data_IF_803126540331
#
_entry.id   IF_803126540331
#
_cell.length_a   1.000
_cell.length_b   1.000
_cell.length_c   1.000
_cell.angle_alpha   90.00
_cell.angle_beta   90.00
_cell.angle_gamma   90.00
#
_symmetry.space_group_name_H-M   'P 1'
#
loop_
_entity.id
_entity.type
_entity.pdbx_description
1 polymer ?
#
# COMPACT_ATOMS: atom_id res chain seq x y z
N UNK A 1 -17.27 -3.44 -8.65
CA UNK A 1 -17.27 -4.84 -9.22
C UNK A 1 -17.51 -5.83 -8.68
N UNK A 2 -18.67 -6.33 -9.86
CA UNK A 2 -18.72 -8.02 -9.46
C UNK A 2 -17.95 -9.16 -9.92
N UNK A 3 -17.13 -10.02 -8.56
CA UNK A 3 -15.44 -10.53 -9.32
C UNK A 3 -16.70 -12.27 -8.57
N UNK A 4 -16.49 -13.10 -9.50
CA UNK A 4 -16.66 -14.27 -9.55
C UNK A 4 -15.94 -15.03 -8.09
N UNK A 5 -16.57 -16.27 -7.59
CA UNK A 5 -16.03 -16.71 -5.94
C UNK A 5 -14.77 -16.83 -6.51
N UNK A 6 -14.79 -17.82 -7.65
CA UNK A 6 -13.54 -18.29 -8.02
C UNK A 6 -12.21 -17.46 -8.05
N UNK A 7 -12.83 -16.12 -8.73
CA UNK A 7 -11.66 -15.30 -8.92
C UNK A 7 -11.31 -14.53 -7.95
N UNK A 8 -12.22 -14.44 -6.84
CA UNK A 8 -12.41 -13.87 -5.51
C UNK A 8 -11.27 -14.42 -4.57
N UNK A 9 -11.21 -15.57 -4.58
CA UNK A 9 -10.26 -16.86 -3.90
C UNK A 9 -9.06 -16.84 -4.64
N UNK A 10 -8.74 -16.60 -5.60
CA UNK A 10 -7.53 -16.30 -6.31
C UNK A 10 -6.62 -15.17 -5.80
N UNK A 11 -7.61 -14.03 -5.81
CA UNK A 11 -7.08 -12.70 -5.42
C UNK A 11 -6.41 -12.71 -3.76
N UNK A 12 -7.37 -13.75 -3.30
CA UNK A 12 -7.09 -14.01 -1.63
C UNK A 12 -5.50 -15.45 -1.90
N UNK A 13 -5.59 -16.06 -2.18
CA UNK A 13 -4.55 -16.25 -2.46
C UNK A 13 -3.45 -15.88 -2.45
N UNK A 14 -3.17 -14.84 -3.54
CA UNK A 14 -1.74 -13.70 -3.99
C UNK A 14 -2.13 -13.45 -2.92
N UNK A 15 -2.75 -12.63 -2.50
CA UNK A 15 -2.72 -11.76 -1.37
C UNK A 15 -1.62 -12.41 -0.01
N UNK A 16 -2.35 -13.51 0.67
CA UNK A 16 -1.65 -14.30 1.48
C UNK A 16 -0.07 -14.79 0.71
N UNK A 17 -0.10 -14.71 -0.32
CA UNK A 17 1.25 -15.11 -0.46
C UNK A 17 2.49 -14.09 -0.75
N UNK A 18 1.78 -12.79 -1.01
CA UNK A 18 2.41 -11.82 -0.66
C UNK A 18 2.89 -11.46 0.13
N UNK A 19 1.95 -11.70 1.55
CA UNK A 19 2.31 -10.95 2.79
C UNK A 19 3.06 -11.96 3.64
N UNK A 20 3.12 -13.45 3.02
CA UNK A 20 3.75 -14.24 3.63
C UNK A 20 5.56 -14.01 3.68
N UNK A 21 6.02 -13.25 4.88
CA UNK A 21 7.10 -13.16 5.08
C UNK A 21 8.43 -14.20 5.22
N UNK A 22 7.55 -15.58 4.85
CA UNK A 22 9.01 -16.57 4.83
C UNK A 22 8.39 -17.19 3.42
N UNK A 23 8.04 -16.71 2.34
CA UNK A 23 7.72 -17.38 1.21
C UNK A 23 8.32 -16.53 0.22
N UNK A 24 8.18 -16.46 -1.59
CA UNK A 24 9.22 -16.03 -2.45
C UNK A 24 8.62 -14.70 -2.07
N UNK A 25 8.02 -13.69 -1.41
CA UNK A 25 8.07 -12.01 -1.17
C UNK A 25 9.16 -11.77 0.12
N UNK A 26 9.64 -12.89 0.64
CA UNK A 26 10.51 -12.52 1.98
C UNK A 26 10.97 -11.75 2.00
N UNK A 27 12.59 -11.38 0.42
CA UNK A 27 13.36 -9.64 0.29
C UNK A 27 12.51 -8.70 0.86
N UNK A 28 11.12 -8.65 0.23
CA UNK A 28 10.33 -7.12 0.66
C UNK A 28 10.02 -6.91 1.97
N UNK A 29 9.70 -7.94 2.76
CA UNK A 29 9.67 -8.12 4.21
C UNK A 29 10.84 -7.99 4.79
N UNK A 30 12.34 -8.12 4.72
CA UNK A 30 13.26 -7.52 4.91
C UNK A 30 13.74 -6.48 4.88
N UNK A 31 13.36 -5.87 3.91
CA UNK A 31 13.88 -4.26 3.77
C UNK A 31 12.54 -3.61 3.91
N UNK A 32 11.43 -3.60 4.02
CA UNK A 32 10.33 -2.87 4.60
C UNK A 32 10.49 -1.89 5.93
N UNK A 33 10.75 -2.94 6.97
CA UNK A 33 11.42 -2.30 8.43
C UNK A 33 13.08 -0.91 8.00
N UNK A 34 13.56 -1.71 7.29
CA UNK A 34 14.90 -0.15 6.65
C UNK A 34 14.09 0.46 6.41
N UNK A 35 13.20 0.28 5.44
CA UNK A 35 12.20 1.67 4.31
C UNK A 35 11.84 2.61 5.26
N UNK A 36 10.81 2.02 6.20
CA UNK A 36 10.11 2.77 6.83
C UNK A 36 10.59 3.38 8.35
N UNK A 37 11.60 2.69 8.80
CA UNK A 37 12.56 3.39 9.71
C UNK A 37 13.48 4.63 8.95
N UNK A 38 14.38 4.48 7.75
CA UNK A 38 14.51 5.68 7.36
C UNK A 38 13.44 6.90 6.54
N UNK A 39 12.13 6.62 6.86
CA UNK A 39 11.37 7.60 6.63
C UNK A 39 11.05 8.04 7.78
N UNK A 40 10.72 7.44 8.75
CA UNK A 40 10.45 7.86 10.17
C UNK A 40 11.25 8.98 11.15
N UNK A 41 12.75 8.58 10.69
CA UNK A 41 13.56 8.93 11.16
C UNK A 41 13.95 10.63 10.64
N UNK A 42 13.14 10.61 8.84
CA UNK A 42 13.50 11.92 7.96
C UNK A 42 12.04 12.86 8.72
N UNK A 43 11.05 12.49 8.91
CA UNK A 43 10.13 12.92 8.82
C UNK A 43 8.79 12.60 9.94
N UNK A 44 8.55 13.62 10.74
CA UNK A 44 7.24 12.98 11.70
C UNK A 44 6.04 12.75 11.08
N UNK A 45 5.66 11.44 10.63
CA UNK A 45 4.57 11.06 9.81
C UNK A 45 2.98 11.43 10.24
N UNK A 46 3.18 11.51 11.58
CA UNK A 46 1.99 11.56 12.68
C UNK A 46 1.15 12.77 12.00
N UNK A 47 -0.27 12.71 11.30
CA UNK A 47 -0.77 13.42 11.15
C UNK A 47 -0.70 14.45 9.58
N UNK A 48 0.49 13.68 9.11
CA UNK A 48 0.75 13.93 7.46
C UNK A 48 0.18 13.38 6.40
N UNK A 49 -0.24 13.87 5.45
CA UNK A 49 -0.48 13.07 4.14
C UNK A 49 -0.19 12.88 3.12
N UNK A 50 0.09 11.50 2.79
CA UNK A 50 0.93 10.77 1.76
C UNK A 50 0.58 10.19 1.01
N UNK A 51 0.92 10.29 -0.18
CA UNK A 51 1.26 9.23 -1.01
C UNK A 51 2.39 8.36 -1.41
N UNK A 52 1.88 6.82 -1.30
CA UNK A 52 2.93 5.97 -1.66
C UNK A 52 2.95 5.29 -3.41
N UNK A 53 3.90 5.61 -4.12
CA UNK A 53 3.78 5.60 -5.48
C UNK A 53 4.59 4.34 -5.79
N UNK A 54 3.44 3.99 -6.76
CA UNK A 54 3.95 2.12 -7.01
C UNK A 54 4.23 1.18 -5.30
N UNK A 55 2.72 1.44 -4.55
CA UNK A 55 2.86 1.13 -3.58
C UNK A 55 3.36 -0.72 -3.84
N UNK A 56 2.17 -1.08 -4.24
CA UNK A 56 2.43 -2.76 -4.62
C UNK A 56 1.50 -3.03 -3.96
N UNK A 57 1.80 -4.15 -2.99
CA UNK A 57 0.59 -5.00 -2.06
C UNK A 57 0.53 -4.28 -0.48
N UNK A 58 1.35 -2.99 -0.58
CA UNK A 58 0.76 -1.95 0.98
C UNK A 58 1.99 -2.55 2.17
N UNK A 59 3.24 -3.20 1.39
CA UNK A 59 4.10 -2.85 2.96
C UNK A 59 4.38 -1.69 3.37
N UNK A 60 4.60 -0.91 2.67
CA UNK A 60 5.78 0.00 2.93
C UNK A 60 4.03 1.60 3.88
N UNK A 61 3.26 1.24 2.69
CA UNK A 61 1.96 1.80 3.12
C UNK A 61 1.53 1.60 4.41
N UNK A 62 1.01 0.60 4.85
CA UNK A 62 0.65 0.44 5.99
C UNK A 62 1.30 0.57 6.85
N UNK A 63 3.26 0.55 6.99
CA UNK A 63 3.54 0.76 7.80
C UNK A 63 3.51 2.71 7.99
N UNK A 64 4.06 3.05 6.83
CA UNK A 64 3.29 4.43 7.11
C UNK A 64 2.31 4.79 8.06
N UNK A 65 0.85 4.20 7.56
CA UNK A 65 -0.46 4.74 8.43
C UNK A 65 -0.14 4.09 9.81
N UNK A 66 0.59 3.09 10.24
CA UNK A 66 0.68 2.61 11.67
C UNK A 66 1.65 3.64 12.73
N UNK A 67 2.21 4.80 11.89
CA UNK A 67 3.18 5.36 12.19
C UNK A 67 1.73 6.98 12.25
N UNK A 68 0.93 6.99 12.08
CA UNK A 68 -0.15 8.11 12.28
C UNK A 68 -0.36 8.95 11.38
N UNK A 69 0.23 8.50 9.73
CA UNK A 69 -0.28 9.22 8.33
C UNK A 69 -1.52 8.93 7.80
N UNK A 70 -1.78 9.38 7.33
CA UNK A 70 -3.06 9.22 6.26
C UNK A 70 -2.47 9.30 4.73
N UNK A 71 -2.72 7.69 4.29
CA UNK A 71 -1.51 7.38 3.65
C UNK A 71 -2.45 7.05 2.09
N UNK A 72 -2.36 7.22 0.46
CA UNK A 72 -2.88 6.82 -0.25
C UNK A 72 -1.90 5.87 -1.54
N UNK A 73 -1.73 4.63 -1.31
CA UNK A 73 -1.13 3.80 -2.24
C UNK A 73 -1.75 3.70 -3.57
N UNK A 74 -0.82 4.08 -4.80
CA UNK A 74 -0.90 4.03 -5.62
C UNK A 74 -0.09 2.87 -6.52
N UNK A 75 -0.74 1.90 -7.35
CA UNK A 75 0.21 1.30 -8.42
C UNK A 75 -0.56 1.08 -9.86
N UNK A 76 0.28 0.77 -10.92
CA UNK A 76 -0.40 0.84 -11.97
C UNK A 76 -0.79 -0.61 -11.84
N UNK A 77 -0.72 -1.58 -11.31
CA UNK A 77 -0.78 -3.33 -11.15
C UNK A 77 -2.31 -3.06 -10.61
N UNK A 78 -3.69 -3.65 -11.14
CA UNK A 78 -4.62 -4.20 -10.54
C UNK A 78 -4.06 -4.98 -9.59
N UNK A 79 -3.45 -6.53 -9.97
CA UNK A 79 -3.19 -7.44 -9.12
C UNK A 79 -2.69 -7.23 -8.03
N UNK A 80 -1.68 -5.88 -7.57
CA UNK A 80 -1.02 -5.33 -6.32
C UNK A 80 -2.20 -4.77 -5.83
N UNK A 81 -2.60 -3.60 -6.30
CA UNK A 81 -3.76 -2.73 -5.64
C UNK A 81 -5.30 -3.80 -4.86
N UNK A 82 -5.29 -5.36 -5.44
CA UNK A 82 -6.14 -5.87 -5.00
C UNK A 82 -5.82 -6.73 -3.70
N UNK A 83 -4.40 -6.92 -3.84
CA UNK A 83 -3.88 -7.65 -2.72
C UNK A 83 -3.46 -6.65 -1.52
N UNK A 84 -2.82 -5.21 -2.23
CA UNK A 84 -2.91 -4.53 -0.87
C UNK A 84 -4.65 -4.09 -0.21
N UNK A 85 -5.59 -4.07 -0.95
CA UNK A 85 -6.68 -3.82 -0.28
C UNK A 85 -7.56 -4.47 0.36
N UNK A 86 -7.06 -6.05 -0.09
CA UNK A 86 -7.74 -7.56 0.63
C UNK A 86 -7.23 -7.35 1.86
N UNK A 87 -5.67 -7.18 2.12
CA UNK A 87 -4.87 -7.16 3.57
C UNK A 87 -5.41 -6.07 4.46
N UNK A 88 -5.89 -4.52 4.04
CA UNK A 88 -6.05 -3.58 4.82
C UNK A 88 -7.51 -3.97 5.27
N UNK A 89 -8.73 -4.23 4.28
CA UNK A 89 -9.49 -4.77 5.04
C UNK A 89 -9.55 -5.54 5.90
N UNK A 90 -9.02 -6.85 5.89
CA UNK A 90 -8.63 -7.69 6.55
C UNK A 90 -8.05 -7.35 7.95
N UNK A 91 -7.42 -6.31 8.20
CA UNK A 91 -6.57 -5.81 9.36
C UNK A 91 -7.18 -4.44 10.06
N UNK A 92 -8.23 -4.24 9.19
CA UNK A 92 -9.03 -2.82 9.51
C UNK A 92 -8.45 -1.71 8.87
N UNK A 93 -7.10 -1.73 8.47
CA UNK A 93 -6.41 -0.56 8.11
C UNK A 93 -7.31 0.44 7.11
N UNK A 94 -7.49 2.07 7.74
CA UNK A 94 -8.03 2.67 6.39
C UNK A 94 -7.51 3.40 5.87
N UNK A 95 -6.53 2.68 4.44
CA UNK A 95 -5.87 3.40 3.51
C UNK A 95 -6.45 3.07 2.22
N UNK A 96 -6.10 4.25 1.97
CA UNK A 96 -6.90 4.58 0.02
C UNK A 96 -6.14 3.84 -1.05
N UNK A 97 -6.30 2.94 -1.80
CA UNK A 97 -5.53 2.43 -2.71
C UNK A 97 -6.46 2.53 -3.86
N UNK A 98 -4.98 3.18 -4.84
CA UNK A 98 -5.99 3.42 -6.67
C UNK A 98 -5.15 2.66 -6.98
N UNK A 99 -6.21 2.22 -8.17
CA UNK A 99 -5.58 1.86 -9.20
C UNK A 99 -5.23 2.81 -10.90
N UNK A 100 -3.95 3.20 -10.97
CA UNK A 100 -3.76 4.11 -11.93
C UNK A 100 -2.44 4.77 -12.03
N UNK A 101 -2.43 5.83 -12.68
CA UNK A 101 -0.75 6.43 -12.71
C UNK A 101 -0.83 7.46 -11.63
N UNK A 102 0.52 7.30 -10.86
CA UNK A 102 0.57 8.53 -9.91
C UNK A 102 0.70 10.20 -10.50
N UNK A 103 1.23 10.17 -11.42
CA UNK A 103 1.12 11.39 -12.39
C UNK A 103 -0.32 12.04 -12.64
N UNK A 104 -1.00 11.44 -13.49
CA UNK A 104 -2.07 11.40 -12.98
C UNK A 104 -3.13 12.02 -12.17
N UNK A 105 -3.07 10.78 -10.81
CA UNK A 105 -3.74 11.70 -9.62
C UNK A 105 -2.99 13.07 -9.46
N UNK A 106 -1.92 12.82 -9.10
CA UNK A 106 -1.48 14.26 -8.50
C UNK A 106 -1.29 15.26 -9.43
N UNK A 107 -1.92 15.39 -11.00
CA UNK A 107 -2.57 16.24 -11.48
C UNK A 107 -4.02 16.67 -11.51
N UNK A 108 -4.67 15.66 -11.65
CA UNK A 108 -6.32 15.69 -11.04
C UNK A 108 -6.77 15.97 -9.58
N UNK A 109 -5.98 15.58 -8.75
CA UNK A 109 -5.93 15.96 -7.63
C UNK A 109 -6.13 17.03 -6.95
N UNK A 110 -7.32 17.72 -5.83
CA UNK A 110 -7.16 18.76 -5.32
C UNK A 110 -6.57 18.95 -4.35
N UNK A 111 -6.32 17.47 -4.24
CA UNK A 111 -5.42 17.27 -2.74
C UNK A 111 -3.64 17.59 -2.67
N UNK A 112 -3.49 17.74 -1.54
CA UNK A 112 -1.72 18.27 -1.95
C UNK A 112 -1.15 17.23 -0.65
N UNK A 113 -0.24 16.55 -0.83
CA UNK A 113 0.25 15.59 -0.21
C UNK A 113 1.92 15.96 0.69
N UNK A 114 1.86 15.83 1.61
CA UNK A 114 2.95 16.59 2.50
C UNK A 114 4.55 15.65 2.46
N UNK A 115 3.81 14.49 1.67
CA UNK A 115 4.98 13.42 1.43
C UNK A 115 4.85 12.29 0.49
N UNK A 116 5.50 12.41 -0.33
CA UNK A 116 5.91 11.65 -1.57
C UNK A 116 7.46 10.24 -1.42
N UNK A 117 6.42 9.01 -1.26
CA UNK A 117 7.20 7.92 -0.96
C UNK A 117 7.62 6.92 -2.17
#
# INVERSE_FOLDING_TARGET
>A
MNIDPSEKEKFNQIAEEWWDATGKFAPLHVINPLRSKYISDKVDLNGKNVIDVACGGGLLTESMHECGATVTGVDISDVAINTAKIHAEKNNYNVTYINGEAEELLNDSKETFDVVT
#
